data_IF_438610588223
#
_entry.id   IF_438610588223
#
_cell.length_a   1.000
_cell.length_b   1.000
_cell.length_c   1.000
_cell.angle_alpha   90.00
_cell.angle_beta   90.00
_cell.angle_gamma   90.00
#
_symmetry.space_group_name_H-M   'P 1'
#
loop_
_entity.id
_entity.type
_entity.pdbx_description
1 polymer ?
#
# COMPACT_ATOMS: atom_id res chain seq x y z
N UNK A 1 -36.35 29.29 -12.53
CA UNK A 1 -35.12 28.40 -11.74
C UNK A 1 -34.48 27.33 -12.82
N UNK A 2 -33.06 27.93 -12.90
CA UNK A 2 -32.59 26.24 -13.18
C UNK A 2 -32.62 24.97 -12.13
N UNK A 3 -32.79 24.51 -13.24
CA UNK A 3 -32.99 22.81 -12.75
C UNK A 3 -32.00 22.62 -12.04
N UNK A 4 -31.44 21.58 -10.63
CA UNK A 4 -30.78 21.45 -10.18
C UNK A 4 -29.83 20.23 -10.87
N UNK A 5 -28.32 20.82 -11.45
CA UNK A 5 -27.42 20.29 -12.13
C UNK A 5 -27.44 18.85 -10.95
N UNK A 6 -27.86 18.42 -11.43
CA UNK A 6 -27.42 16.48 -10.12
C UNK A 6 -25.93 16.19 -11.24
N UNK A 7 -24.86 17.01 -10.73
CA UNK A 7 -23.36 16.55 -10.41
C UNK A 7 -23.00 15.24 -9.44
N UNK A 8 -23.41 13.64 -10.53
CA UNK A 8 -22.79 12.62 -9.92
C UNK A 8 -20.96 12.78 -10.36
N UNK A 9 -20.51 11.84 -9.42
CA UNK A 9 -19.06 12.27 -9.05
C UNK A 9 -18.64 10.79 -9.49
N UNK A 10 -18.75 10.09 -10.51
CA UNK A 10 -18.11 8.53 -11.07
C UNK A 10 -16.65 7.98 -11.12
N UNK A 11 -15.91 9.27 -10.61
CA UNK A 11 -14.46 8.61 -10.79
C UNK A 11 -13.48 8.30 -9.71
N UNK A 12 -14.44 7.40 -8.75
CA UNK A 12 -14.06 6.72 -7.44
C UNK A 12 -12.85 5.88 -7.76
N UNK A 13 -12.68 5.60 -8.83
CA UNK A 13 -11.26 5.12 -8.80
C UNK A 13 -10.48 6.13 -8.87
N UNK A 14 -10.36 7.13 -9.04
CA UNK A 14 -9.13 8.22 -9.47
C UNK A 14 -8.82 9.08 -7.99
N UNK A 15 -9.97 9.39 -6.82
CA UNK A 15 -10.08 9.35 -5.47
C UNK A 15 -11.51 9.41 -5.08
N UNK A 16 -10.99 9.11 -4.17
CA UNK A 16 -12.75 10.07 -3.05
C UNK A 16 -13.44 11.16 -2.28
N UNK A 17 -13.92 11.28 -2.18
CA UNK A 17 -15.05 12.42 -1.08
C UNK A 17 -14.14 11.70 0.17
N UNK A 18 -13.73 13.00 1.35
CA UNK A 18 -13.37 12.58 2.79
C UNK A 18 -14.57 12.48 3.75
N UNK A 19 -14.83 11.43 3.83
CA UNK A 19 -16.23 10.90 4.73
C UNK A 19 -15.70 11.81 6.04
N UNK A 20 -17.49 12.53 6.50
CA UNK A 20 -17.05 13.57 7.88
C UNK A 20 -16.58 12.60 8.99
N UNK A 21 -16.67 11.80 9.35
CA UNK A 21 -16.15 11.09 10.33
C UNK A 21 -14.37 11.21 10.65
N UNK A 22 -14.11 11.09 9.11
CA UNK A 22 -12.75 11.19 9.13
C UNK A 22 -11.87 13.04 9.42
N UNK A 23 -12.85 13.58 8.48
CA UNK A 23 -12.63 15.06 8.98
C UNK A 23 -12.66 15.51 10.48
N UNK A 24 -13.93 15.14 11.07
CA UNK A 24 -14.22 15.57 12.11
C UNK A 24 -12.62 14.91 12.92
N UNK A 25 -12.32 13.39 12.89
CA UNK A 25 -11.32 12.91 13.62
C UNK A 25 -10.10 13.67 13.21
N UNK A 26 -9.65 14.08 11.70
CA UNK A 26 -8.65 14.95 11.42
C UNK A 26 -8.91 15.64 12.13
N UNK A 27 -9.58 16.96 12.43
CA UNK A 27 -10.21 18.02 13.12
C UNK A 27 -9.75 17.97 15.11
N UNK A 28 -10.26 17.45 15.36
CA UNK A 28 -10.17 16.78 16.97
C UNK A 28 -8.24 16.67 16.77
N UNK A 29 -7.59 15.98 16.05
CA UNK A 29 -6.07 15.69 16.35
C UNK A 29 -5.34 17.22 16.30
N UNK A 30 -6.10 18.17 15.24
CA UNK A 30 -5.49 19.92 14.76
C UNK A 30 -5.91 20.40 15.92
N UNK A 31 -6.75 20.04 16.70
CA UNK A 31 -7.29 20.73 18.36
C UNK A 31 -6.44 20.34 19.41
N UNK A 32 -6.37 19.25 19.62
CA UNK A 32 -6.20 18.47 20.58
C UNK A 32 -4.80 17.75 20.71
N UNK A 33 -4.29 16.92 19.56
CA UNK A 33 -3.17 16.26 19.89
C UNK A 33 -2.19 16.79 18.67
N UNK A 34 -1.53 18.13 18.49
CA UNK A 34 -1.06 18.29 17.46
C UNK A 34 0.64 18.28 17.38
N UNK A 35 0.76 17.84 18.56
CA UNK A 35 2.20 17.91 19.28
C UNK A 35 3.36 17.16 17.78
N UNK A 36 4.28 17.13 18.46
CA UNK A 36 5.57 15.86 17.76
C UNK A 36 5.49 14.20 18.56
N UNK A 37 4.99 13.49 17.73
CA UNK A 37 4.95 12.25 18.10
C UNK A 37 6.57 11.84 19.15
N UNK A 38 7.57 12.17 18.60
CA UNK A 38 9.21 11.81 18.38
C UNK A 38 9.49 12.62 20.16
N UNK A 39 8.57 13.44 20.72
CA UNK A 39 8.64 14.32 21.51
C UNK A 39 8.59 13.98 22.98
N UNK A 40 9.38 13.62 24.52
CA UNK A 40 9.24 13.21 25.57
C UNK A 40 8.19 13.46 26.14
N UNK A 41 7.56 15.02 25.95
CA UNK A 41 6.86 15.61 27.17
C UNK A 41 5.21 15.07 26.73
N UNK A 42 3.87 15.86 27.60
CA UNK A 42 2.79 15.15 27.94
C UNK A 42 2.07 15.57 26.04
N UNK A 43 2.38 16.63 25.35
CA UNK A 43 2.07 17.03 24.14
C UNK A 43 2.39 16.08 22.98
N UNK A 44 3.30 16.06 23.25
CA UNK A 44 4.29 15.02 21.99
C UNK A 44 3.46 13.43 22.19
N UNK A 45 3.28 13.05 23.76
CA UNK A 45 2.92 11.86 24.21
C UNK A 45 1.53 11.51 23.77
N UNK A 46 0.25 12.55 23.81
CA UNK A 46 -0.70 12.49 22.80
C UNK A 46 -0.88 12.38 21.64
N UNK A 47 -0.27 13.02 20.90
CA UNK A 47 0.36 12.78 19.38
C UNK A 47 0.84 11.41 18.96
N UNK A 48 1.26 10.72 19.76
CA UNK A 48 2.20 9.42 19.71
C UNK A 48 1.17 8.32 20.07
N UNK A 49 0.24 8.56 21.21
CA UNK A 49 -0.91 7.83 21.29
C UNK A 49 -2.04 7.58 20.17
N UNK A 50 -2.29 8.73 19.42
CA UNK A 50 -3.38 9.30 18.26
C UNK A 50 -2.79 8.27 16.95
N UNK A 51 -1.34 8.61 17.06
CA UNK A 51 -0.21 7.82 15.60
C UNK A 51 -0.07 6.07 15.89
N UNK A 52 0.00 5.88 17.26
CA UNK A 52 0.26 4.27 17.28
C UNK A 52 -1.52 3.39 17.17
N UNK A 53 -2.49 4.41 17.58
CA UNK A 53 -3.79 3.83 17.69
C UNK A 53 -4.40 4.17 16.62
N UNK A 54 -4.03 4.64 15.53
CA UNK A 54 -4.45 4.64 14.29
C UNK A 54 -3.73 3.47 13.22
N UNK A 55 -2.19 3.18 13.39
CA UNK A 55 -1.48 2.29 13.08
C UNK A 55 -2.46 0.80 13.37
N UNK A 56 -2.71 0.65 14.86
CA UNK A 56 -3.54 -0.16 15.40
C UNK A 56 -4.40 -0.74 14.43
N UNK A 57 -5.36 0.21 14.12
CA UNK A 57 -6.65 0.49 13.29
C UNK A 57 -6.18 -0.12 11.95
N UNK A 58 -5.33 0.26 11.52
CA UNK A 58 -5.06 -0.15 10.05
C UNK A 58 -4.64 -1.69 9.89
N UNK A 59 -3.74 -1.84 10.87
CA UNK A 59 -3.29 -3.42 10.92
C UNK A 59 -3.85 -4.10 11.52
N UNK A 60 -5.58 -3.94 12.65
CA UNK A 60 -6.41 -4.92 12.36
C UNK A 60 -7.55 -4.73 11.05
N UNK A 61 -7.67 -3.51 10.29
CA UNK A 61 -7.94 -3.89 8.86
C UNK A 61 -7.10 -4.70 7.86
N UNK A 62 -5.99 -5.14 8.07
CA UNK A 62 -5.16 -5.81 7.24
C UNK A 62 -4.81 -7.25 7.87
N UNK A 63 -5.07 -7.39 9.08
CA UNK A 63 -5.32 -8.78 10.03
C UNK A 63 -4.06 -8.77 9.61
N UNK A 64 -3.15 -7.99 10.58
CA UNK A 64 -1.58 -7.83 11.41
C UNK A 64 -1.34 -7.23 12.34
N UNK A 65 0.28 -7.52 12.27
CA UNK A 65 0.59 -6.45 13.67
C UNK A 65 0.86 -5.15 13.72
N UNK A 66 0.40 -4.09 14.29
CA UNK A 66 1.03 -2.67 14.22
C UNK A 66 2.66 -2.32 14.38
N UNK A 67 3.61 -2.94 14.34
CA UNK A 67 5.12 -3.09 13.81
C UNK A 67 5.30 -3.16 12.49
N UNK A 68 4.48 -4.42 11.49
CA UNK A 68 4.10 -4.28 10.33
C UNK A 68 3.46 -2.75 9.47
N UNK A 69 3.22 -1.87 10.10
CA UNK A 69 2.50 -0.81 9.07
C UNK A 69 3.37 0.27 9.38
N UNK A 70 3.88 1.00 8.13
CA UNK A 70 4.38 2.05 7.85
C UNK A 70 3.75 2.86 7.05
N UNK A 71 3.60 4.06 7.89
CA UNK A 71 3.10 5.30 7.17
C UNK A 71 3.86 5.73 6.34
N UNK A 72 3.31 6.57 5.18
CA UNK A 72 3.45 6.80 3.69
C UNK A 72 2.75 7.74 3.16
N UNK A 73 3.24 8.92 2.45
CA UNK A 73 2.38 9.85 1.94
C UNK A 73 1.57 9.71 0.86
N UNK A 74 1.70 8.59 0.63
CA UNK A 74 0.30 7.47 -0.10
C UNK A 74 1.09 6.64 -0.63
N UNK A 75 0.26 5.93 -1.77
CA UNK A 75 0.86 4.34 -2.45
C UNK A 75 1.84 4.94 -3.25
N UNK A 76 1.89 6.03 -3.89
CA UNK A 76 3.10 6.05 -4.53
C UNK A 76 4.33 6.33 -3.72
N UNK A 77 4.68 7.13 -2.98
CA UNK A 77 5.78 6.51 -2.13
C UNK A 77 5.85 5.27 -1.26
N UNK A 78 5.01 4.55 -0.79
CA UNK A 78 5.16 3.21 -0.38
C UNK A 78 5.44 2.47 -1.60
N UNK A 79 4.71 2.19 -2.88
CA UNK A 79 5.12 1.40 -3.92
C UNK A 79 6.97 1.71 -3.95
N UNK A 80 7.40 3.05 -4.47
CA UNK A 80 8.41 3.17 -4.49
C UNK A 80 9.01 2.74 -3.03
N UNK A 81 8.75 2.83 -1.94
CA UNK A 81 9.75 2.33 -0.94
C UNK A 81 9.71 0.73 -0.91
N UNK A 82 8.34 -0.14 -1.40
CA UNK A 82 8.24 -1.10 -1.26
C UNK A 82 9.54 -2.12 -2.97
N UNK A 83 9.34 -1.46 -3.73
CA UNK A 83 10.14 -1.57 -5.03
C UNK A 83 11.94 -1.46 -4.75
N UNK A 84 11.87 0.07 -4.23
CA UNK A 84 13.29 0.57 -4.35
C UNK A 84 14.04 -0.27 -2.69
N UNK A 85 13.23 0.01 -2.03
CA UNK A 85 13.73 -0.98 -0.37
C UNK A 85 14.36 -1.96 -0.50
N UNK A 86 13.16 -2.95 -0.93
CA UNK A 86 13.75 -4.46 -1.64
C UNK A 86 14.53 -4.59 -1.90
N UNK A 87 14.71 -4.27 -3.18
CA UNK A 87 15.84 -4.54 -4.40
C UNK A 87 16.93 -3.87 -3.53
N UNK A 88 17.18 -2.86 -3.00
CA UNK A 88 18.26 -1.92 -2.53
C UNK A 88 18.91 -2.95 -1.35
N UNK A 89 18.35 -3.31 -0.57
CA UNK A 89 18.36 -4.52 0.46
C UNK A 89 19.18 -5.38 0.45
N UNK A 90 18.62 -6.01 -0.38
CA UNK A 90 19.34 -7.53 -1.35
C UNK A 90 19.77 -7.50 -2.84
N UNK A 91 20.67 -6.12 -3.09
CA UNK A 91 21.69 -5.43 -4.62
C UNK A 91 22.51 -7.14 -4.66
N UNK A 92 22.94 -7.15 -3.52
CA UNK A 92 24.49 -8.19 -3.95
C UNK A 92 23.95 -9.81 -3.92
N UNK A 93 22.92 -10.08 -3.64
CA UNK A 93 22.30 -11.30 -3.46
C UNK A 93 21.82 -11.79 -5.32
N UNK A 94 20.51 -10.84 -5.67
CA UNK A 94 20.26 -10.83 -6.65
C UNK A 94 20.03 -9.34 -7.46
N UNK A 95 19.96 -9.18 -8.62
CA UNK A 95 18.79 -7.99 -9.02
C UNK A 95 18.15 -8.42 -10.41
N UNK A 96 17.32 -9.04 -10.10
CA UNK A 96 16.06 -9.72 -11.29
C UNK A 96 14.98 -9.03 -10.40
N UNK A 97 13.76 -8.76 -10.88
CA UNK A 97 12.51 -8.51 -10.94
C UNK A 97 11.68 -9.06 -11.72
N UNK A 98 10.34 -9.36 -11.58
CA UNK A 98 9.33 -9.75 -12.07
C UNK A 98 8.00 -8.88 -12.00
N UNK A 99 7.44 -8.27 -12.72
CA UNK A 99 6.33 -7.53 -12.10
C UNK A 99 5.15 -7.97 -13.68
N UNK A 100 3.99 -7.35 -13.69
CA UNK A 100 2.80 -7.59 -14.35
C UNK A 100 3.02 -6.35 -15.32
N UNK A 101 2.35 -6.28 -16.98
CA UNK A 101 2.35 -5.03 -17.62
C UNK A 101 1.27 -4.30 -17.33
N UNK A 102 0.29 -4.31 -16.01
CA UNK A 102 -0.65 -3.63 -15.92
C UNK A 102 -0.07 -2.74 -14.83
N UNK A 103 0.64 -2.59 -14.08
CA UNK A 103 1.13 -2.04 -12.81
C UNK A 103 0.97 -0.36 -12.73
N UNK A 104 0.49 0.15 -11.57
CA UNK A 104 0.19 1.72 -12.21
C UNK A 104 1.56 2.66 -12.24
N UNK A 105 1.80 3.58 -12.49
CA UNK A 105 2.77 4.20 -12.86
C UNK A 105 4.12 4.81 -11.96
N UNK A 106 3.74 4.23 -10.84
CA UNK A 106 4.19 4.65 -9.27
C UNK A 106 5.30 3.47 -9.02
N UNK A 107 4.23 2.21 -9.45
CA UNK A 107 5.26 0.87 -9.54
C UNK A 107 6.27 0.67 -11.23
N UNK A 108 5.26 1.12 -12.11
CA UNK A 108 6.14 0.75 -13.52
C UNK A 108 7.29 1.62 -13.66
N UNK A 109 7.05 3.27 -12.95
CA UNK A 109 8.38 4.22 -13.49
C UNK A 109 9.53 3.91 -11.73
N UNK A 110 9.14 3.55 -10.79
CA UNK A 110 10.01 3.22 -9.83
C UNK A 110 11.27 1.46 -10.41
N UNK A 111 10.13 0.94 -10.83
CA UNK A 111 10.99 -0.54 -11.96
C UNK A 111 12.18 0.14 -12.98
N UNK A 112 11.44 1.04 -13.92
CA UNK A 112 12.28 1.62 -14.89
C UNK A 112 13.73 2.21 -13.99
N UNK A 113 13.53 2.97 -12.95
CA UNK A 113 14.40 3.32 -12.57
C UNK A 113 15.37 2.18 -11.95
N UNK A 114 15.33 1.04 -11.70
CA UNK A 114 15.72 0.22 -11.30
C UNK A 114 16.57 -0.42 -12.54
N UNK A 115 15.69 -0.95 -13.56
CA UNK A 115 16.35 -0.91 -14.95
C UNK A 115 17.33 -0.30 -15.39
N UNK A 116 17.42 1.02 -14.98
CA UNK A 116 18.74 1.83 -15.20
C UNK A 116 19.53 1.54 -14.73
N UNK A 117 19.50 1.02 -13.35
CA UNK A 117 20.53 0.92 -12.82
C UNK A 117 21.24 -0.64 -12.52
N UNK A 118 20.98 -1.15 -13.58
CA UNK A 118 21.33 -2.47 -13.93
C UNK A 118 20.58 -3.25 -13.60
N UNK A 119 19.28 -3.44 -12.84
CA UNK A 119 18.17 -4.66 -12.48
C UNK A 119 17.96 -5.32 -14.12
N UNK A 120 17.79 -6.58 -13.99
CA UNK A 120 17.49 -7.55 -14.98
C UNK A 120 15.72 -7.12 -14.63
N UNK A 121 14.54 -6.85 -15.39
CA UNK A 121 13.33 -7.10 -15.36
C UNK A 121 12.62 -7.88 -16.03
N UNK A 122 11.73 -8.36 -15.79
CA UNK A 122 10.99 -9.27 -16.59
C UNK A 122 9.39 -8.88 -16.36
N UNK A 123 8.37 -8.41 -17.42
CA UNK A 123 7.28 -8.19 -17.36
C UNK A 123 6.21 -9.19 -17.66
N UNK A 124 5.32 -9.56 -17.35
CA UNK A 124 4.54 -10.63 -17.07
C UNK A 124 3.15 -10.19 -17.67
N UNK A 125 2.61 -10.30 -19.35
CA UNK A 125 1.86 -9.87 -20.01
C UNK A 125 -0.04 -10.14 -19.46
N UNK A 126 -0.96 -9.25 -19.68
CA UNK A 126 -2.46 -10.17 -19.30
C UNK A 126 -3.05 -10.10 -20.82
N UNK A 127 -3.76 -10.94 -21.02
CA UNK A 127 -4.62 -10.68 -22.55
C UNK A 127 -5.64 -10.77 -22.16
N UNK A 128 -6.39 -9.90 -22.41
CA UNK A 128 -8.23 -9.41 -21.90
C UNK A 128 -8.49 -9.62 -20.62
N UNK A 129 -8.04 -9.54 -19.41
CA UNK A 129 -8.08 -9.22 -18.17
C UNK A 129 -7.43 -11.39 -17.64
N UNK A 130 -6.88 -12.18 -18.55
CA UNK A 130 -6.40 -12.94 -18.12
C UNK A 130 -4.27 -13.47 -17.81
N UNK A 131 -3.86 -12.83 -16.43
CA UNK A 131 -2.70 -13.04 -16.08
C UNK A 131 -1.96 -13.86 -16.45
N UNK A 132 -0.87 -14.14 -17.40
CA UNK A 132 -0.15 -15.27 -18.40
C UNK A 132 0.92 -15.72 -16.74
N UNK A 133 -0.39 -16.94 -16.38
CA UNK A 133 0.63 -17.97 -15.04
C UNK A 133 1.65 -18.70 -16.14
N UNK A 134 1.50 -19.08 -17.19
CA UNK A 134 3.25 -20.00 -17.76
C UNK A 134 3.81 -19.05 -17.95
N UNK A 135 4.13 -17.70 -18.71
CA UNK A 135 4.95 -17.28 -19.00
C UNK A 135 5.52 -16.76 -17.40
N UNK A 136 4.52 -16.16 -16.26
CA UNK A 136 5.34 -16.06 -14.76
C UNK A 136 6.11 -17.15 -14.44
N UNK A 137 5.72 -18.49 -14.72
CA UNK A 137 6.43 -19.67 -14.46
C UNK A 137 7.83 -20.04 -15.26
N UNK A 138 7.59 -19.48 -16.04
CA UNK A 138 8.88 -19.13 -17.57
C UNK A 138 10.17 -18.52 -16.53
N UNK A 139 9.41 -17.25 -16.35
CA UNK A 139 10.10 -15.49 -15.54
C UNK A 139 10.78 -16.17 -14.17
N UNK A 140 10.29 -17.04 -13.04
CA UNK A 140 10.29 -17.21 -12.03
C UNK A 140 11.42 -17.95 -11.61
N UNK A 141 12.99 -17.51 -11.78
CA UNK A 141 14.33 -18.16 -11.55
C UNK A 141 14.85 -17.52 -10.36
N UNK A 142 15.54 -18.81 -9.54
CA UNK A 142 16.35 -18.08 -8.69
C UNK A 142 17.56 -17.41 -9.20
N UNK A 143 18.18 -16.83 -8.65
CA UNK A 143 17.92 -16.01 -7.59
C UNK A 143 17.28 -15.21 -8.35
N UNK A 144 15.69 -14.44 -7.90
CA UNK A 144 14.82 -13.61 -8.20
C UNK A 144 14.70 -12.54 -6.35
N UNK A 145 14.90 -11.41 -6.96
CA UNK A 145 14.79 -10.57 -5.94
C UNK A 145 13.38 -9.82 -5.33
N UNK A 146 12.44 -10.29 -6.26
CA UNK A 146 11.11 -9.36 -6.28
C UNK A 146 10.18 -9.34 -6.87
N UNK A 147 9.20 -10.35 -6.92
CA UNK A 147 7.68 -9.66 -7.81
C UNK A 147 6.82 -8.96 -7.12
N UNK A 148 6.42 -8.07 -8.16
CA UNK A 148 5.25 -6.96 -7.93
C UNK A 148 4.41 -6.57 -8.51
N UNK A 149 3.70 -6.92 -8.25
CA UNK A 149 2.33 -7.18 -9.12
C UNK A 149 0.95 -6.70 -8.26
N UNK A 150 -0.18 -5.69 -8.87
CA UNK A 150 -1.06 -5.27 -8.35
C UNK A 150 -2.33 -5.90 -8.08
N UNK A 151 -3.36 -5.95 -7.24
CA UNK A 151 -4.08 -6.77 -7.27
C UNK A 151 -5.59 -6.66 -8.01
N UNK A 152 -6.03 -5.25 -8.10
CA UNK A 152 -6.65 -4.58 -8.54
C UNK A 152 -6.46 -3.64 -9.86
N UNK A 153 -6.49 -3.60 -11.15
CA UNK A 153 -6.09 -2.35 -11.98
C UNK A 153 -6.99 -1.45 -12.15
N UNK A 154 -6.39 -0.54 -12.02
CA UNK A 154 -6.91 1.04 -11.29
C UNK A 154 -7.76 1.23 -12.55
N UNK A 155 -7.63 1.45 -13.72
CA UNK A 155 -8.12 1.87 -14.99
C UNK A 155 -9.43 0.39 -15.49
N UNK A 156 -9.27 -0.14 -15.61
CA UNK A 156 -9.87 -1.70 -16.52
C UNK A 156 -10.85 -2.62 -15.18
N UNK A 157 -10.38 -2.59 -13.73
CA UNK A 157 -10.91 -3.29 -13.04
C UNK A 157 -10.59 -4.83 -12.87
N UNK A 158 -9.81 -5.23 -13.73
CA UNK A 158 -9.29 -6.33 -13.83
C UNK A 158 -9.14 -6.95 -12.38
N UNK A 159 -8.42 -8.20 -11.84
CA UNK A 159 -8.46 -8.56 -11.04
C UNK A 159 -7.31 -9.62 -11.14
N UNK A 160 -6.16 -9.79 -10.62
CA UNK A 160 -4.84 -9.96 -10.64
C UNK A 160 -4.76 -11.42 -9.81
N UNK A 161 -4.69 -12.39 -9.94
CA UNK A 161 -4.43 -13.83 -9.39
C UNK A 161 -3.26 -13.82 -8.17
N UNK A 162 -3.30 -12.83 -7.38
CA UNK A 162 -1.81 -12.79 -6.33
C UNK A 162 -1.47 -13.37 -5.38
N UNK A 163 -2.82 -14.69 -4.73
CA UNK A 163 -2.28 -15.86 -4.07
C UNK A 163 -1.81 -16.76 -4.77
N UNK A 164 -1.98 -16.86 -6.33
CA UNK A 164 -1.74 -18.10 -7.04
C UNK A 164 -0.70 -17.82 -7.38
N UNK A 165 -0.12 -16.18 -7.86
CA UNK A 165 1.27 -15.70 -8.41
C UNK A 165 2.17 -15.71 -6.84
N UNK A 166 1.78 -15.86 -5.90
CA UNK A 166 2.74 -15.60 -4.81
C UNK A 166 2.63 -17.46 -3.94
N UNK A 167 2.40 -18.27 -4.74
CA UNK A 167 2.57 -19.76 -4.49
C UNK A 167 3.40 -20.42 -5.80
N UNK A 168 3.22 -19.73 -7.08
CA UNK A 168 4.40 -19.90 -7.94
C UNK A 168 5.83 -19.80 -7.68
N UNK A 169 5.96 -18.22 -6.85
CA UNK A 169 6.87 -17.91 -6.41
C UNK A 169 7.55 -18.71 -5.45
N UNK A 170 6.52 -18.85 -4.05
CA UNK A 170 6.95 -20.13 -3.44
C UNK A 170 7.73 -21.42 -3.77
N UNK A 171 7.18 -21.98 -5.04
CA UNK A 171 7.52 -23.26 -5.94
C UNK A 171 9.00 -22.64 -6.58
N UNK A 172 9.37 -21.55 -7.15
CA UNK A 172 10.32 -21.60 -8.23
C UNK A 172 10.97 -20.07 -7.65
N UNK A 173 10.67 -19.64 -7.13
CA UNK A 173 12.05 -18.29 -6.43
C UNK A 173 11.55 -18.19 -5.02
N UNK A 174 12.00 -19.09 -4.09
CA UNK A 174 11.01 -18.71 -2.52
C UNK A 174 12.03 -17.46 -1.89
N UNK A 175 13.18 -17.58 -2.37
CA UNK A 175 13.70 -16.53 -2.33
C UNK A 175 13.67 -14.82 -3.05
N UNK A 176 12.53 -14.94 -3.52
CA UNK A 176 12.15 -13.80 -4.09
C UNK A 176 11.18 -12.92 -2.80
N UNK A 177 11.12 -11.52 -2.42
CA UNK A 177 10.16 -11.13 -1.74
C UNK A 177 8.71 -10.68 -2.86
N UNK A 178 7.54 -10.75 -1.86
CA UNK A 178 6.32 -10.30 -2.89
C UNK A 178 5.89 -9.22 -3.01
N UNK A 179 6.07 -8.27 -3.11
CA UNK A 179 4.53 -7.06 -3.01
C UNK A 179 3.51 -6.90 -4.04
N UNK A 180 2.61 -6.63 -3.30
CA UNK A 180 1.35 -6.62 -3.74
C UNK A 180 1.05 -4.82 -3.94
N UNK A 181 0.91 -4.46 -4.76
CA UNK A 181 0.09 -2.99 -5.07
C UNK A 181 -1.83 -3.08 -4.61
N UNK A 182 -2.30 -2.85 -3.43
CA UNK A 182 -3.20 -3.20 -2.82
C UNK A 182 -4.58 -1.82 -3.51
N UNK A 183 -3.84 -0.57 -3.65
CA UNK A 183 -4.48 0.37 -3.25
C UNK A 183 -5.63 0.70 -3.85
N UNK A 184 -6.58 0.10 -5.01
CA UNK A 184 -7.78 -0.44 -5.69
C UNK A 184 -8.55 -1.56 -4.75
N UNK A 185 -7.70 -2.46 -3.94
CA UNK A 185 -8.55 -3.47 -3.45
C UNK A 185 -9.49 -3.14 -1.82
N UNK A 186 -8.12 -2.42 -0.82
CA UNK A 186 -8.01 -2.38 0.50
C UNK A 186 -9.57 -1.89 0.76
N UNK A 187 -9.98 -2.04 1.30
CA UNK A 187 -11.52 -1.87 1.86
C UNK A 187 -12.36 -1.82 0.97
N UNK A 188 -12.72 -2.56 -0.33
CA UNK A 188 -13.20 -2.73 -1.47
C UNK A 188 -13.57 -4.66 -1.20
N UNK A 189 -12.48 -4.89 -1.77
CA UNK A 189 -12.65 -6.65 -1.22
C UNK A 189 -11.34 -6.64 0.15
N UNK A 190 -11.62 -7.95 0.19
CA UNK A 190 -10.78 -8.84 1.23
C UNK A 190 -9.49 -8.68 0.77
N UNK A 191 -8.58 -7.80 1.59
CA UNK A 191 -6.71 -7.89 1.19
C UNK A 191 -6.03 -8.33 2.31
N UNK A 192 -5.95 -10.03 2.83
CA UNK A 192 -5.48 -10.26 3.90
C UNK A 192 -3.84 -10.52 3.46
N UNK A 193 -2.82 -9.89 4.06
CA UNK A 193 -1.39 -10.38 2.95
C UNK A 193 -0.60 -11.34 3.39
N UNK A 194 -1.28 -11.77 4.96
CA UNK A 194 -0.45 -13.24 5.45
C UNK A 194 -1.22 -13.86 4.93
N UNK A 195 -2.40 -14.13 4.76
CA UNK A 195 -2.81 -15.40 3.83
C UNK A 195 -2.58 -15.51 2.31
N UNK A 196 -1.94 -14.39 1.60
CA UNK A 196 -1.61 -14.34 0.49
C UNK A 196 -0.02 -14.37 0.40
N UNK A 197 0.23 -14.43 1.87
CA UNK A 197 2.04 -14.74 1.58
C UNK A 197 2.65 -13.47 1.15
N UNK A 198 2.22 -12.81 1.21
CA UNK A 198 2.80 -11.09 0.55
C UNK A 198 3.66 -10.84 1.57
N UNK A 199 4.99 -10.26 1.27
CA UNK A 199 5.76 -10.10 2.42
C UNK A 199 5.63 -8.00 2.25
N UNK A 200 5.57 -7.29 0.87
CA UNK A 200 5.30 -6.15 1.17
C UNK A 200 3.83 -5.83 0.48
N UNK A 201 2.64 -5.16 1.00
CA UNK A 201 1.90 -4.37 0.96
C UNK A 201 1.37 -2.89 0.76
N UNK A 202 0.86 -2.23 -0.22
CA UNK A 202 0.84 -0.86 -0.12
C UNK A 202 -1.05 -0.33 -0.29
N UNK A 203 -1.27 0.33 0.30
CA UNK A 203 -2.41 0.94 0.65
C UNK A 203 -2.41 2.65 0.70
N UNK A 204 -3.34 2.94 0.32
CA UNK A 204 -3.76 4.74 0.18
C UNK A 204 -5.27 4.86 1.06
N UNK A 205 -4.93 6.25 1.40
CA UNK A 205 -6.82 6.39 2.26
C UNK A 205 -7.26 7.37 1.40
N UNK A 206 -7.10 8.02 0.01
CA UNK A 206 -8.06 8.41 -0.46
C UNK A 206 -8.24 7.93 -1.22
N UNK A 207 -8.82 6.56 -1.31
CA UNK A 207 -9.13 5.30 -2.42
C UNK A 207 -10.23 4.69 -1.48
N UNK A 208 -10.46 5.51 -0.31
CA UNK A 208 -11.50 4.83 0.65
C UNK A 208 -12.25 5.72 1.35
N UNK A 209 -12.41 6.98 1.25
CA UNK A 209 -12.70 7.86 1.73
C UNK A 209 -12.14 8.83 2.92
N UNK A 210 -10.85 8.30 2.51
CA UNK A 210 -9.64 8.83 3.65
C UNK A 210 -8.85 10.20 2.79
N UNK A 211 -7.98 11.20 3.99
CA UNK A 211 -7.35 12.06 3.18
C UNK A 211 -6.53 11.72 2.34
N UNK A 212 -6.23 12.72 1.13
CA UNK A 212 -5.04 12.18 0.50
C UNK A 212 -3.90 13.03 1.28
N UNK A 213 -2.35 12.60 0.85
CA UNK A 213 -1.49 12.84 1.49
C UNK A 213 -0.85 11.89 2.39
N UNK A 214 -1.70 10.29 2.49
CA UNK A 214 -1.39 9.16 3.31
C UNK A 214 -1.90 8.44 2.74
N UNK A 215 -1.06 7.19 3.14
CA UNK A 215 -0.91 5.86 2.63
C UNK A 215 -0.06 4.71 4.27
N UNK A 216 0.00 3.53 3.56
CA UNK A 216 0.56 2.90 4.48
C UNK A 216 1.28 1.96 3.15
N UNK A 217 2.53 1.36 3.84
CA UNK A 217 3.44 -0.38 3.48
C UNK A 217 3.21 -1.06 5.06
N UNK A 218 2.38 -2.09 4.34
CA UNK A 218 3.01 -3.36 5.11
C UNK A 218 4.39 -3.68 4.69
N UNK A 219 4.73 -4.52 6.14
CA UNK A 219 6.15 -4.77 5.95
C UNK A 219 6.03 -6.05 6.43
N UNK A 220 5.84 -7.55 6.36
CA UNK A 220 6.00 -8.92 6.93
C UNK A 220 7.60 -8.98 7.44
N UNK A 221 7.20 -9.07 8.90
CA UNK A 221 8.36 -8.79 10.04
C UNK A 221 9.45 -9.78 9.72
N UNK A 222 10.75 -9.30 9.77
CA UNK A 222 11.91 -9.90 9.26
C UNK A 222 12.10 -9.36 8.12
N UNK A 223 11.79 -9.02 7.17
CA UNK A 223 11.82 -8.67 5.71
C UNK A 223 12.80 -7.11 5.82
N UNK A 224 13.78 -7.45 5.14
CA UNK A 224 14.62 -6.72 5.06
C UNK A 224 14.40 -5.44 3.93
N UNK A 225 14.94 -4.51 4.48
CA UNK A 225 14.14 -2.85 3.31
C UNK A 225 15.23 -1.95 3.55
N UNK A 226 15.70 -0.76 2.61
CA UNK A 226 16.77 -0.21 2.48
C UNK A 226 15.57 1.10 2.44
N UNK A 227 16.04 2.08 3.18
CA UNK A 227 15.01 3.34 3.40
C UNK A 227 15.16 4.08 2.20
N UNK A 228 14.73 4.67 2.07
CA UNK A 228 14.79 5.74 1.15
C UNK A 228 14.67 7.72 1.37
N UNK A 229 14.32 7.46 2.35
CA UNK A 229 14.32 9.06 3.37
C UNK A 229 15.21 8.96 4.70
N UNK A 230 16.55 9.85 4.76
CA UNK A 230 17.38 9.53 5.43
C UNK A 230 16.76 10.71 6.12
N UNK A 231 16.62 10.85 7.87
CA UNK A 231 16.58 11.80 8.84
C UNK A 231 16.44 11.76 10.05
N UNK A 232 15.11 11.68 11.01
CA UNK A 232 15.27 11.50 12.39
C UNK A 232 14.54 10.11 12.70
N UNK A 233 14.49 9.10 11.67
CA UNK A 233 14.14 7.74 12.38
C UNK A 233 12.75 7.63 12.42
N UNK A 234 11.86 8.81 12.22
CA UNK A 234 10.46 8.23 12.03
C UNK A 234 10.04 6.77 11.83
N UNK A 235 8.90 6.61 11.56
CA UNK A 235 8.27 5.28 11.17
C UNK A 235 9.49 4.27 11.12
N UNK A 236 10.05 4.06 12.30
CA UNK A 236 11.70 2.92 12.90
C UNK A 236 12.63 3.04 11.80
N UNK A 237 12.98 4.02 11.30
CA UNK A 237 14.12 4.43 10.13
C UNK A 237 13.82 4.33 9.17
N UNK A 238 12.43 3.62 8.53
CA UNK A 238 12.32 2.95 7.36
C UNK A 238 11.36 4.33 6.56
N UNK A 239 10.87 5.16 7.34
CA UNK A 239 10.73 6.93 6.71
C UNK A 239 10.90 7.73 7.60
N UNK A 240 11.70 8.48 7.21
CA UNK A 240 11.49 9.83 7.93
C UNK A 240 11.06 10.81 7.62
N UNK A 241 10.76 12.11 8.90
CA UNK A 241 10.13 12.67 8.86
C UNK A 241 8.91 12.50 9.76
N UNK A 242 8.46 14.05 10.19
CA UNK A 242 7.67 14.25 11.06
C UNK A 242 5.95 13.39 10.70
N UNK A 243 5.81 12.01 11.66
CA UNK A 243 4.36 12.04 11.01
C UNK A 243 3.20 12.86 11.45
N UNK A 244 2.30 12.44 9.80
CA UNK A 244 1.09 13.95 10.17
C UNK A 244 -0.16 13.25 10.64
N UNK A 245 0.32 13.16 11.99
CA UNK A 245 -0.81 12.86 13.25
C UNK A 245 -2.05 12.66 12.58
N UNK A 246 -2.37 14.09 11.95
CA UNK A 246 -4.12 14.23 12.02
C UNK A 246 -4.63 13.42 10.50
N UNK A 247 -3.22 13.18 9.69
CA UNK A 247 -4.10 12.48 8.91
C UNK A 247 -3.82 11.14 8.57
N UNK A 248 -3.34 10.39 9.80
CA UNK A 248 -3.48 9.10 10.54
C UNK A 248 -4.16 8.80 10.92
N UNK A 249 -5.13 9.63 11.41
CA UNK A 249 -6.21 9.32 12.08
C UNK A 249 -7.42 9.40 11.19
N UNK A 250 -7.32 10.42 10.23
CA UNK A 250 -8.15 10.27 9.38
C UNK A 250 -8.38 9.29 8.19
N UNK A 251 -7.39 8.89 8.18
CA UNK A 251 -6.92 7.43 7.40
C UNK A 251 -7.59 5.98 7.99
N UNK A 252 -7.13 6.20 9.21
CA UNK A 252 -8.13 5.01 10.45
C UNK A 252 -8.93 5.13 10.14
N UNK A 253 -9.88 6.01 10.63
CA UNK A 253 -11.16 5.84 10.22
C UNK A 253 -11.92 5.53 9.50
N UNK A 254 -11.36 6.35 8.28
CA UNK A 254 -11.77 5.60 6.76
C UNK A 254 -11.43 4.26 6.76
N UNK A 255 -10.68 3.82 7.14
CA UNK A 255 -10.16 2.46 6.41
C UNK A 255 -11.01 1.33 7.84
N UNK A 256 -11.31 1.46 9.11
CA UNK A 256 -12.06 1.09 9.58
C UNK A 256 -13.51 1.11 8.68
N UNK A 257 -14.17 1.92 8.69
CA UNK A 257 -15.49 2.46 7.90
C UNK A 257 -15.78 1.35 6.33
N UNK A 258 -14.57 1.58 5.82
CA UNK A 258 -14.47 0.81 4.11
C UNK A 258 -14.42 -0.51 4.52
N UNK A 259 -13.80 -1.09 5.63
CA UNK A 259 -13.43 -2.29 5.77
C UNK A 259 -15.03 -3.41 6.51
N UNK A 260 -15.54 -2.20 7.55
CA UNK A 260 -17.06 -2.59 7.86
C UNK A 260 -18.18 -2.62 7.05
N UNK A 261 -17.99 -1.63 5.98
CA UNK A 261 -19.01 -2.15 5.30
C UNK A 261 -18.82 -2.51 3.74
N UNK A 262 -17.83 -3.18 3.60
CA UNK A 262 -17.48 -3.79 2.46
C UNK A 262 -18.24 -4.77 2.07
N UNK A 263 -19.06 -5.83 2.55
CA UNK A 263 -19.79 -6.87 1.76
C UNK A 263 -21.11 -5.60 1.27
N UNK A 264 -21.63 -5.26 1.87
CA UNK A 264 -22.81 -4.63 2.01
C UNK A 264 -22.61 -3.59 0.67
N UNK A 265 -21.22 -2.97 0.68
CA UNK A 265 -20.85 -2.30 -0.51
C UNK A 265 -20.49 -2.93 -1.72
N UNK A 266 -20.27 -4.01 -1.47
CA UNK A 266 -19.74 -5.52 -2.47
C UNK A 266 -21.52 -5.43 -3.45
N UNK A 267 -22.05 -5.91 -2.45
CA UNK A 267 -23.91 -6.37 -2.61
C UNK A 267 -24.28 -5.21 -3.61
N UNK A 268 -23.85 -3.78 -3.07
CA UNK A 268 -24.80 -2.97 -3.85
C UNK A 268 -23.98 -2.68 -5.36
N UNK A 269 -22.65 -2.82 -5.68
CA UNK A 269 -21.92 -2.72 -6.70
C UNK A 269 -22.49 -3.89 -7.57
N UNK A 270 -23.57 -5.26 -7.61
CA UNK A 270 -23.47 -5.88 -7.98
C UNK A 270 -25.07 -6.58 -8.62
#
# INVERSE_FOLDING_TARGET
>A
MQEPVCNAYLDNAATTPVIDEAIEAMNDVLRHAWGNPSSPHRVGSAAKEVLEQSRATIAECLGVDADEVFFTSGATEANNLAVRGACMARKDESRRIVTSSLEHASVTRSIRGMRREGWDVEHIEDVAGNFDMEQLHGALLEPTTLISVMRVQNELGWLLPVPEIVAARDERAPSALAHCDATQSFGKLPTPPRDWGVDLLTIAGHKIGGPRGIGALYVKRGTQMFTNAFGGGQERGLRSGTEPVFLAAGFAVAAKKACENREANLAHAH
#
